data_IF_689467302467
#
_entry.id   IF_689467302467
#
_cell.length_a   1.000
_cell.length_b   1.000
_cell.length_c   1.000
_cell.angle_alpha   90.00
_cell.angle_beta   90.00
_cell.angle_gamma   90.00
#
_symmetry.space_group_name_H-M   'P 1'
#
loop_
_entity.id
_entity.type
_entity.pdbx_description
1 polymer ?
#
# COMPACT_ATOMS: atom_id res chain seq x y z
N UNK A 1 -50.32 33.54 6.05
CA UNK A 1 -49.12 33.00 5.58
C UNK A 1 -48.39 32.31 6.41
N UNK A 2 -49.04 31.46 7.16
CA UNK A 2 -48.43 30.40 7.62
C UNK A 2 -47.44 29.25 6.41
N UNK A 3 -48.35 28.78 5.70
CA UNK A 3 -48.22 28.00 4.67
C UNK A 3 -46.90 27.69 4.20
N UNK A 4 -46.08 28.95 3.98
CA UNK A 4 -45.40 29.19 3.23
C UNK A 4 -43.91 29.10 4.04
N UNK A 5 -44.54 28.81 5.51
CA UNK A 5 -43.24 29.12 6.94
C UNK A 5 -42.82 27.33 6.47
N UNK A 6 -44.16 26.99 7.05
CA UNK A 6 -44.29 25.33 7.44
C UNK A 6 -43.47 24.86 5.51
N UNK A 7 -43.34 24.88 4.75
CA UNK A 7 -42.41 24.65 3.55
C UNK A 7 -41.08 24.91 3.59
N UNK A 8 -40.62 26.07 4.54
CA UNK A 8 -39.24 26.56 4.39
C UNK A 8 -38.76 25.63 5.83
N UNK A 9 -39.73 25.64 6.81
CA UNK A 9 -39.05 24.26 7.69
C UNK A 9 -39.23 23.21 7.14
N UNK A 10 -39.50 22.59 6.78
CA UNK A 10 -39.56 21.31 6.10
C UNK A 10 -38.80 21.18 4.94
N UNK A 11 -37.90 22.36 4.36
CA UNK A 11 -36.82 21.89 3.48
C UNK A 11 -35.48 22.41 4.38
N UNK A 12 -35.65 23.09 5.80
CA UNK A 12 -34.89 23.20 6.77
C UNK A 12 -34.05 21.96 7.59
N UNK A 13 -35.67 21.40 8.16
CA UNK A 13 -35.50 20.03 8.87
C UNK A 13 -35.61 18.69 7.90
N UNK A 14 -35.55 18.76 6.33
CA UNK A 14 -35.05 17.93 5.41
C UNK A 14 -33.33 18.46 5.18
N UNK A 15 -32.81 18.88 5.46
CA UNK A 15 -31.55 19.21 4.88
C UNK A 15 -30.35 19.37 5.84
N UNK A 16 -30.77 18.43 6.94
CA UNK A 16 -29.94 18.60 7.81
C UNK A 16 -29.06 16.91 7.65
N UNK A 17 -29.62 15.95 6.51
CA UNK A 17 -29.12 14.67 6.73
C UNK A 17 -28.39 14.19 6.17
N UNK A 18 -27.93 15.01 4.87
CA UNK A 18 -27.28 14.73 3.69
C UNK A 18 -25.91 15.41 3.70
N UNK A 19 -24.88 15.71 4.34
CA UNK A 19 -23.17 15.54 4.05
C UNK A 19 -22.75 15.00 5.53
N UNK A 20 -22.91 14.18 6.55
CA UNK A 20 -21.45 13.36 6.65
C UNK A 20 -20.85 12.54 6.15
N UNK A 21 -19.64 13.37 5.65
CA UNK A 21 -18.94 12.43 4.95
C UNK A 21 -18.59 11.16 5.36
N UNK A 22 -19.27 10.46 4.34
CA UNK A 22 -19.13 8.94 5.17
C UNK A 22 -18.02 8.64 4.54
N UNK A 23 -17.36 7.73 5.67
CA UNK A 23 -16.21 7.35 6.13
C UNK A 23 -15.64 6.54 4.55
N UNK A 24 -14.69 7.39 4.04
CA UNK A 24 -14.80 6.79 2.53
C UNK A 24 -14.50 5.33 1.99
N UNK A 25 -16.05 5.03 1.38
CA UNK A 25 -15.92 3.44 1.29
C UNK A 25 -14.07 2.96 0.94
N UNK A 26 -13.82 2.52 1.62
CA UNK A 26 -12.58 1.72 1.76
C UNK A 26 -12.13 1.08 0.90
N UNK A 27 -11.17 1.46 -0.09
CA UNK A 27 -11.04 0.43 -1.46
C UNK A 27 -11.10 -0.70 -1.25
N UNK A 28 -11.15 -1.89 -1.54
CA UNK A 28 -11.00 -2.79 -1.32
C UNK A 28 -10.01 -3.25 -1.52
N UNK A 29 -9.19 -4.08 -1.10
CA UNK A 29 -8.06 -4.63 -0.97
C UNK A 29 -8.26 -5.66 -2.27
N UNK A 30 -7.05 -5.60 -3.51
CA UNK A 30 -7.41 -6.53 -4.62
C UNK A 30 -6.14 -6.92 -5.06
N UNK A 31 -5.49 -7.63 -5.43
CA UNK A 31 -4.44 -7.99 -5.79
C UNK A 31 -4.44 -7.78 -7.41
N UNK A 32 -3.77 -7.27 -7.48
CA UNK A 32 -3.23 -6.73 -9.29
C UNK A 32 -2.67 -8.21 -9.71
N UNK A 33 -3.26 -7.90 -11.26
CA UNK A 33 -3.23 -9.36 -11.99
C UNK A 33 -1.24 -9.08 -12.93
N UNK A 34 -0.30 -10.06 -12.68
CA UNK A 34 0.84 -9.90 -12.75
C UNK A 34 0.87 -10.14 -14.27
N UNK A 35 1.69 -9.32 -15.15
CA UNK A 35 1.75 -9.21 -16.24
C UNK A 35 3.12 -8.49 -17.07
N UNK A 36 3.86 -8.69 -16.31
CA UNK A 36 5.56 -7.98 -16.60
C UNK A 36 6.15 -9.01 -16.57
N UNK A 37 7.41 -9.45 -17.07
CA UNK A 37 8.35 -10.32 -16.97
C UNK A 37 8.92 -9.98 -15.95
N UNK A 38 9.52 -10.74 -15.78
CA UNK A 38 10.74 -10.24 -14.63
C UNK A 38 11.94 -9.87 -15.09
N UNK A 39 12.52 -8.62 -14.83
CA UNK A 39 14.20 -8.03 -15.27
C UNK A 39 15.10 -8.88 -14.18
N UNK A 40 15.32 -10.31 -15.26
CA UNK A 40 16.34 -10.85 -14.58
C UNK A 40 17.51 -10.37 -14.86
N UNK A 41 18.34 -9.31 -15.14
CA UNK A 41 19.06 -8.25 -15.47
C UNK A 41 19.60 -7.53 -14.29
N UNK A 42 18.03 -6.78 -14.14
CA UNK A 42 18.04 -6.35 -12.71
C UNK A 42 18.28 -7.27 -11.24
N UNK A 43 17.86 -8.69 -11.37
CA UNK A 43 17.62 -9.15 -10.49
C UNK A 43 19.51 -9.70 -10.08
N UNK A 44 19.90 -9.42 -11.24
CA UNK A 44 21.58 -10.48 -11.09
C UNK A 44 22.13 -9.18 -10.54
N UNK A 45 22.06 -8.12 -11.13
CA UNK A 45 22.34 -6.71 -10.18
C UNK A 45 22.42 -6.42 -8.76
N UNK A 46 21.26 -7.19 -8.58
CA UNK A 46 21.21 -6.78 -6.67
C UNK A 46 22.04 -7.72 -5.97
N UNK A 47 22.52 -7.38 -4.94
CA UNK A 47 22.81 -8.36 -3.71
C UNK A 47 21.96 -8.23 -2.81
N UNK A 48 21.50 -9.43 -2.75
CA UNK A 48 20.73 -9.02 -1.18
C UNK A 48 21.42 -9.19 0.09
N UNK A 49 22.58 -9.48 -0.27
CA UNK A 49 23.13 -9.58 1.32
C UNK A 49 24.08 -8.42 1.73
N UNK A 50 24.27 -7.51 0.34
CA UNK A 50 24.90 -6.61 0.83
C UNK A 50 23.10 -5.44 0.99
N UNK A 51 22.12 -5.82 0.70
CA UNK A 51 21.15 -5.12 1.49
C UNK A 51 20.36 -5.27 2.58
N UNK A 52 20.51 -6.51 2.86
CA UNK A 52 20.50 -7.05 4.42
C UNK A 52 21.75 -5.83 5.47
N UNK A 53 22.65 -6.06 5.10
CA UNK A 53 24.03 -5.65 6.13
C UNK A 53 23.72 -3.98 6.04
N UNK A 54 23.47 -3.52 4.60
CA UNK A 54 23.75 -2.20 4.47
C UNK A 54 22.08 -1.37 4.68
N UNK A 55 21.30 -1.70 4.72
CA UNK A 55 19.59 -1.56 5.02
C UNK A 55 19.46 -0.48 3.49
N UNK A 56 19.89 -0.95 2.66
CA UNK A 56 20.15 -0.13 1.44
C UNK A 56 18.53 -0.17 1.09
N UNK A 57 17.57 0.57 1.59
CA UNK A 57 16.02 0.92 1.46
C UNK A 57 16.12 1.49 -0.38
N UNK A 58 16.95 2.18 -0.75
CA UNK A 58 17.07 2.65 -2.63
C UNK A 58 16.85 1.56 -3.10
N UNK A 59 17.97 0.66 -3.07
CA UNK A 59 17.97 -0.55 -3.80
C UNK A 59 17.00 -1.60 -4.14
N UNK A 60 15.90 -1.77 -3.02
CA UNK A 60 14.95 -2.06 -2.69
C UNK A 60 13.87 -1.88 -3.23
N UNK A 61 13.47 -0.54 -2.99
CA UNK A 61 12.58 0.68 -3.86
C UNK A 61 12.87 0.25 -4.70
N UNK A 62 14.13 0.29 -5.77
CA UNK A 62 13.87 0.29 -7.33
C UNK A 62 13.31 -1.21 -7.99
N UNK A 63 13.73 -1.94 -7.10
CA UNK A 63 13.37 -3.65 -7.40
C UNK A 63 11.70 -4.66 -6.91
N UNK A 64 11.10 -3.27 -5.79
CA UNK A 64 10.09 -4.26 -5.30
C UNK A 64 8.53 -4.14 -6.14
N UNK A 65 8.47 -3.01 -7.15
CA UNK A 65 7.30 -3.95 -7.65
C UNK A 65 7.64 -4.57 -9.43
N UNK A 66 9.28 -4.38 -9.43
CA UNK A 66 9.38 -5.61 -10.48
C UNK A 66 9.11 -6.75 -9.63
N UNK A 67 9.25 -7.03 -8.21
CA UNK A 67 9.15 -8.57 -7.96
C UNK A 67 7.88 -8.91 -8.06
N UNK A 68 6.90 -7.82 -7.19
CA UNK A 68 5.85 -8.00 -6.65
C UNK A 68 4.68 -8.30 -8.02
N UNK A 69 4.80 -7.44 -8.66
CA UNK A 69 3.88 -7.36 -10.35
C UNK A 69 4.31 -8.83 -11.32
N UNK A 70 5.79 -9.16 -10.86
CA UNK A 70 5.83 -9.91 -12.09
C UNK A 70 5.49 -11.73 -12.04
N UNK A 71 5.07 -11.89 -13.79
CA UNK A 71 4.04 -12.80 -14.32
C UNK A 71 5.70 -14.55 -14.17
N UNK A 72 5.93 -14.74 -12.96
CA UNK A 72 6.28 -15.79 -12.59
C UNK A 72 6.29 -17.36 -13.52
N UNK A 73 4.72 -17.46 -13.81
CA UNK A 73 4.36 -18.58 -14.43
C UNK A 73 4.85 -18.62 -16.04
N UNK A 74 4.92 -17.35 -16.54
CA UNK A 74 5.57 -16.93 -17.93
C UNK A 74 7.05 -17.36 -18.36
N UNK A 75 7.50 -17.55 -17.00
CA UNK A 75 9.13 -17.78 -17.25
C UNK A 75 9.15 -18.63 -17.83
N UNK A 76 10.52 -18.80 -18.92
CA UNK A 76 11.10 -19.66 -19.48
C UNK A 76 11.72 -21.21 -18.14
N UNK A 77 11.62 -22.44 -18.36
CA UNK A 77 12.36 -23.50 -17.38
C UNK A 77 14.23 -22.52 -16.88
N UNK A 78 14.80 -22.24 -18.12
CA UNK A 78 15.89 -21.96 -17.79
C UNK A 78 16.31 -20.46 -16.60
N UNK A 79 15.38 -19.80 -17.27
CA UNK A 79 15.17 -18.74 -16.25
C UNK A 79 14.96 -19.26 -14.78
N UNK A 80 14.41 -20.03 -14.80
CA UNK A 80 13.84 -20.64 -13.08
C UNK A 80 14.71 -21.44 -12.33
N UNK A 81 16.40 -21.00 -13.18
CA UNK A 81 16.95 -21.97 -12.29
C UNK A 81 17.12 -21.64 -10.99
N UNK A 82 17.57 -22.98 -9.92
CA UNK A 82 17.11 -23.14 -8.76
C UNK A 82 18.11 -21.95 -7.81
N UNK A 83 18.73 -21.33 -8.32
CA UNK A 83 19.81 -19.90 -7.82
C UNK A 83 18.71 -18.86 -7.84
N UNK A 84 18.32 -18.47 -9.32
CA UNK A 84 17.43 -17.27 -9.29
C UNK A 84 16.26 -16.97 -8.68
N UNK A 85 15.33 -18.48 -8.66
CA UNK A 85 14.71 -18.66 -7.76
C UNK A 85 14.97 -18.58 -6.35
N UNK A 86 16.08 -18.55 -5.45
CA UNK A 86 16.51 -18.38 -4.13
C UNK A 86 16.86 -17.37 -4.27
N UNK A 87 17.59 -16.44 -4.82
CA UNK A 87 17.85 -14.58 -5.15
C UNK A 87 16.03 -14.28 -5.47
N UNK A 88 15.81 -14.76 -5.84
CA UNK A 88 13.79 -13.91 -6.33
C UNK A 88 13.29 -14.14 -5.14
N UNK A 89 13.47 -15.24 -3.92
CA UNK A 89 12.67 -15.33 -2.91
C UNK A 89 13.33 -14.55 -2.06
N UNK A 90 14.40 -14.14 -2.03
CA UNK A 90 15.47 -13.32 -0.72
C UNK A 90 15.20 -12.24 -1.00
N UNK A 91 15.24 -11.45 -1.78
CA UNK A 91 14.75 -10.46 -2.13
C UNK A 91 13.35 -9.78 -1.91
N UNK A 92 12.46 -11.07 -2.08
CA UNK A 92 10.77 -11.08 -1.66
C UNK A 92 10.91 -11.06 -0.41
N UNK A 93 11.38 -11.65 0.24
CA UNK A 93 11.58 -11.42 1.81
C UNK A 93 11.83 -10.05 2.20
N UNK A 94 13.14 -9.32 2.16
CA UNK A 94 13.16 -8.24 2.53
C UNK A 94 12.27 -7.22 1.78
N UNK A 95 11.61 -7.15 0.50
CA UNK A 95 10.35 -6.39 0.22
C UNK A 95 9.37 -6.29 0.87
N UNK A 96 9.06 -7.64 1.38
CA UNK A 96 7.95 -7.57 2.49
C UNK A 96 7.97 -7.09 4.45
N UNK A 97 9.66 -7.49 4.51
CA UNK A 97 9.85 -6.64 6.27
C UNK A 97 10.38 -5.56 5.76
N UNK A 98 10.33 -4.32 4.89
CA UNK A 98 10.68 -3.72 4.79
C UNK A 98 8.62 -2.79 4.48
N UNK A 99 8.32 -3.32 3.91
CA UNK A 99 6.71 -3.29 3.84
C UNK A 99 6.08 -3.27 5.44
N UNK A 100 6.44 -4.13 5.88
CA UNK A 100 6.04 -4.38 7.37
C UNK A 100 6.39 -3.42 8.23
N UNK A 101 7.86 -3.34 8.08
CA UNK A 101 8.38 -1.94 8.52
C UNK A 101 7.55 -0.63 8.57
N UNK A 102 7.00 -0.71 7.17
CA UNK A 102 6.84 1.04 6.48
C UNK A 102 4.94 0.81 7.65
N UNK A 103 4.58 -0.27 7.76
CA UNK A 103 3.29 -0.52 8.53
C UNK A 103 3.38 0.02 9.32
N UNK A 104 4.22 -0.14 10.23
CA UNK A 104 4.47 -0.04 11.43
C UNK A 104 4.86 1.15 12.11
N UNK A 105 5.66 2.06 11.10
CA UNK A 105 5.79 3.61 11.15
C UNK A 105 4.50 4.46 10.63
N UNK A 106 3.71 4.12 9.79
CA UNK A 106 2.33 4.66 9.77
C UNK A 106 1.80 4.35 10.39
N UNK A 107 1.22 3.44 11.24
CA UNK A 107 0.89 3.33 12.49
C UNK A 107 0.38 3.51 13.71
N UNK A 108 1.93 3.93 14.09
CA UNK A 108 2.34 5.14 14.73
C UNK A 108 2.32 6.33 14.65
N UNK A 109 2.44 6.68 13.75
CA UNK A 109 2.03 8.31 13.14
C UNK A 109 0.62 8.18 12.94
N UNK A 110 -0.07 7.38 12.57
CA UNK A 110 -1.49 7.65 12.86
C UNK A 110 -2.24 7.46 13.89
N UNK A 111 -1.33 6.97 14.89
CA UNK A 111 -2.10 6.95 16.35
C UNK A 111 -1.49 8.32 17.46
N UNK A 112 -0.64 8.71 16.79
CA UNK A 112 0.19 10.21 17.48
C UNK A 112 -0.95 11.06 16.68
N UNK A 113 -1.66 11.12 15.61
CA UNK A 113 -1.62 12.40 15.16
C UNK A 113 -3.44 12.04 15.37
N UNK A 114 -3.71 10.98 16.00
CA UNK A 114 -5.34 11.08 16.59
C UNK A 114 -5.09 11.28 18.27
N UNK A 115 -4.06 11.23 18.73
CA UNK A 115 -4.19 11.60 20.03
C UNK A 115 -4.11 13.19 20.08
N UNK A 116 -3.14 13.68 19.23
CA UNK A 116 -3.01 15.28 18.79
C UNK A 116 -4.71 15.50 18.75
N UNK A 117 -5.00 15.17 17.89
CA UNK A 117 -6.66 15.40 17.29
C UNK A 117 -7.78 15.67 18.52
N UNK A 118 -7.41 14.53 19.52
CA UNK A 118 -8.43 14.29 20.50
C UNK A 118 -7.99 15.64 21.40
N UNK A 119 -6.61 16.09 21.88
CA UNK A 119 -6.00 17.37 22.84
C UNK A 119 -6.18 18.55 22.13
N UNK A 120 -6.27 18.46 21.03
CA UNK A 120 -6.88 19.63 20.86
C UNK A 120 -8.35 20.34 20.73
N UNK A 121 -9.64 19.06 21.04
CA UNK A 121 -10.85 19.11 21.43
C UNK A 121 -10.97 19.28 22.58
N UNK A 122 -9.80 19.15 23.62
CA UNK A 122 -10.52 19.42 25.08
C UNK A 122 -9.57 20.58 25.65
#
# INVERSE_FOLDING_TARGET
QDEKFKRIEAWVEGSEEKTRPQPSARKSFKFQQRFARVDWRLLAAVDPDSIERKGDVQVLQSVIENITFADLQGEGVRSLADANLIKLARISQLCLEYVLYSQDILEEQRSSAIEDSKRWKH
#
